data_IF_724033728856
#
_entry.id   IF_724033728856
#
_cell.length_a   1.000
_cell.length_b   1.000
_cell.length_c   1.000
_cell.angle_alpha   90.00
_cell.angle_beta   90.00
_cell.angle_gamma   90.00
#
_symmetry.space_group_name_H-M   'P 1'
#
loop_
_entity.id
_entity.type
_entity.pdbx_description
1 polymer ?
#
# COMPACT_ATOMS: atom_id res chain seq x y z
N UNK A 1 -13.73 -52.32 76.07
CA UNK A 1 -15.16 -51.84 75.55
C UNK A 1 -14.32 -50.78 74.13
N UNK A 2 -14.41 -51.20 72.97
CA UNK A 2 -15.76 -51.37 72.16
C UNK A 2 -16.28 -49.73 71.95
N UNK A 3 -15.85 -49.10 70.89
CA UNK A 3 -16.59 -49.00 70.06
C UNK A 3 -16.46 -47.94 68.72
N UNK A 4 -17.19 -48.52 67.73
CA UNK A 4 -17.25 -47.87 66.34
C UNK A 4 -18.75 -47.33 66.66
N UNK A 5 -19.31 -46.39 65.76
CA UNK A 5 -19.25 -46.09 64.37
C UNK A 5 -19.86 -45.33 63.80
N UNK A 6 -19.95 -45.26 62.28
CA UNK A 6 -20.46 -44.37 61.50
C UNK A 6 -20.80 -42.73 60.90
N UNK A 7 -20.04 -43.11 59.57
CA UNK A 7 -21.15 -42.64 58.46
C UNK A 7 -21.22 -42.07 57.71
N UNK A 8 -21.38 -41.69 56.45
CA UNK A 8 -21.94 -40.62 55.22
C UNK A 8 -21.15 -39.66 55.21
N UNK A 9 -20.89 -38.98 54.21
CA UNK A 9 -20.71 -39.35 52.82
C UNK A 9 -20.46 -37.90 51.51
N UNK A 10 -20.27 -38.24 50.80
CA UNK A 10 -20.40 -38.00 49.29
C UNK A 10 -20.24 -38.33 48.08
N UNK A 11 -21.21 -38.77 47.17
CA UNK A 11 -21.24 -39.56 46.21
C UNK A 11 -20.60 -39.14 45.15
N UNK A 12 -19.72 -39.84 44.12
CA UNK A 12 -20.07 -39.49 42.63
C UNK A 12 -20.79 -39.77 41.59
N UNK A 13 -20.97 -38.66 40.90
CA UNK A 13 -22.07 -39.17 39.58
C UNK A 13 -21.61 -38.86 38.35
N UNK A 14 -22.36 -40.28 38.17
CA UNK A 14 -21.70 -41.11 36.96
C UNK A 14 -21.59 -40.77 35.56
N UNK A 15 -20.82 -41.31 34.54
CA UNK A 15 -21.09 -41.06 33.38
C UNK A 15 -21.67 -41.63 32.22
N UNK A 16 -22.50 -41.21 31.42
CA UNK A 16 -23.24 -41.78 30.64
C UNK A 16 -23.17 -41.03 29.36
N UNK A 17 -23.40 -41.97 28.06
CA UNK A 17 -22.82 -41.89 26.61
C UNK A 17 -23.92 -41.18 25.82
N UNK A 18 -23.76 -41.15 24.33
CA UNK A 18 -24.70 -41.10 23.46
C UNK A 18 -25.54 -39.92 22.91
N UNK A 19 -25.22 -39.73 21.44
CA UNK A 19 -26.10 -39.42 20.71
C UNK A 19 -25.45 -38.33 19.28
N UNK A 20 -25.28 -39.00 18.10
CA UNK A 20 -26.26 -38.45 16.81
C UNK A 20 -25.66 -37.08 16.14
N UNK A 21 -24.75 -37.33 14.84
CA UNK A 21 -24.92 -36.57 13.54
C UNK A 21 -26.07 -36.10 13.36
N UNK A 22 -26.33 -35.15 12.13
CA UNK A 22 -24.82 -34.06 11.54
C UNK A 22 -26.15 -33.03 11.50
N UNK A 23 -25.00 -32.19 11.67
CA UNK A 23 -25.35 -30.47 10.70
C UNK A 23 -24.01 -29.55 9.61
N UNK A 24 -23.92 -30.30 8.51
CA UNK A 24 -23.15 -29.39 7.89
C UNK A 24 -23.86 -27.94 7.18
N UNK A 25 -22.93 -27.24 7.24
CA UNK A 25 -23.59 -25.94 7.06
C UNK A 25 -23.50 -26.08 5.14
N UNK A 26 -24.82 -25.73 5.09
CA UNK A 26 -25.00 -25.37 3.84
C UNK A 26 -24.42 -24.32 3.11
N UNK A 27 -23.12 -24.18 2.90
CA UNK A 27 -22.86 -22.84 1.86
C UNK A 27 -23.45 -22.90 0.63
N UNK A 28 -24.26 -21.60 -0.22
CA UNK A 28 -24.54 -21.69 -1.44
C UNK A 28 -23.05 -21.40 -2.12
N UNK A 29 -23.29 -22.12 -3.41
CA UNK A 29 -22.38 -23.02 -4.70
C UNK A 29 -22.33 -21.18 -5.35
N UNK A 30 -21.79 -20.45 -5.21
CA UNK A 30 -21.52 -19.02 -5.53
C UNK A 30 -20.52 -18.05 -4.82
N UNK A 31 -20.04 -18.43 -3.92
CA UNK A 31 -18.71 -16.99 -3.59
C UNK A 31 -17.60 -17.82 -2.87
N UNK A 32 -16.71 -18.47 -4.32
CA UNK A 32 -15.51 -18.94 -4.18
C UNK A 32 -14.91 -17.23 -4.18
N UNK A 33 -14.08 -16.80 -3.81
CA UNK A 33 -12.84 -16.48 -3.04
C UNK A 33 -12.36 -15.50 -4.07
N UNK A 34 -12.93 -14.11 -3.78
CA UNK A 34 -12.04 -13.69 -4.62
C UNK A 34 -10.87 -12.41 -3.96
N UNK A 35 -11.12 -12.73 -2.81
CA UNK A 35 -10.28 -11.92 -1.73
C UNK A 35 -8.91 -12.58 -1.20
N UNK A 36 -8.58 -13.81 -1.28
CA UNK A 36 -7.41 -14.46 -1.46
C UNK A 36 -6.60 -14.30 -2.82
N UNK A 37 -7.06 -14.02 -3.62
CA UNK A 37 -6.19 -13.66 -5.00
C UNK A 37 -5.37 -12.80 -5.04
N UNK A 38 -6.27 -11.67 -4.75
CA UNK A 38 -5.66 -10.15 -5.33
C UNK A 38 -4.54 -9.95 -4.33
N UNK A 39 -4.68 -10.25 -3.03
CA UNK A 39 -3.27 -10.12 -1.69
C UNK A 39 -2.16 -11.44 -2.16
N UNK A 40 -2.37 -12.49 -2.56
CA UNK A 40 -1.43 -13.68 -3.33
C UNK A 40 -0.60 -12.88 -4.10
N UNK A 41 -1.48 -11.99 -5.56
CA UNK A 41 -1.32 -11.62 -6.61
C UNK A 41 -0.08 -10.54 -6.31
N UNK A 42 -1.03 -9.43 -5.46
CA UNK A 42 0.00 -8.44 -5.02
C UNK A 42 1.65 -8.63 -4.26
N UNK A 43 1.49 -9.92 -3.50
CA UNK A 43 2.99 -10.59 -3.31
C UNK A 43 3.68 -10.70 -4.30
N UNK A 44 3.40 -11.69 -4.82
CA UNK A 44 3.77 -11.70 -5.95
C UNK A 44 4.48 -10.94 -7.29
N UNK A 45 3.48 -9.78 -7.48
CA UNK A 45 3.95 -8.77 -7.99
C UNK A 45 5.27 -7.69 -7.66
N UNK A 46 4.77 -7.97 -5.79
CA UNK A 46 6.20 -7.91 -5.37
C UNK A 46 7.28 -8.47 -5.29
N UNK A 47 7.25 -9.52 -5.52
CA UNK A 47 8.34 -10.35 -5.93
C UNK A 47 8.70 -10.55 -6.83
N UNK A 48 8.43 -10.57 -7.92
CA UNK A 48 8.64 -10.35 -9.17
C UNK A 48 9.99 -8.86 -9.80
N UNK A 49 9.34 -7.98 -9.19
CA UNK A 49 10.12 -6.48 -8.73
C UNK A 49 11.49 -6.82 -7.79
N UNK A 50 11.67 -7.54 -6.93
CA UNK A 50 12.83 -7.88 -6.44
C UNK A 50 13.83 -8.84 -7.15
N UNK A 51 13.13 -10.32 -7.67
CA UNK A 51 13.58 -11.02 -8.74
C UNK A 51 14.21 -10.77 -9.70
N UNK A 52 13.96 -10.01 -10.52
CA UNK A 52 13.84 -10.01 -11.90
C UNK A 52 14.06 -9.14 -12.56
N UNK A 53 15.09 -8.58 -12.18
CA UNK A 53 16.18 -6.92 -12.76
C UNK A 53 15.68 -6.91 -14.43
N UNK A 54 15.54 -8.33 -15.23
CA UNK A 54 15.52 -8.13 -16.60
C UNK A 54 14.10 -8.03 -17.37
N UNK A 55 13.18 -7.75 -16.27
CA UNK A 55 11.75 -7.52 -16.77
C UNK A 55 10.82 -6.85 -15.61
N UNK A 56 12.27 -6.03 -14.73
CA UNK A 56 11.47 -5.16 -14.22
C UNK A 56 10.02 -3.97 -14.73
N UNK A 57 10.27 -3.70 -15.83
CA UNK A 57 9.32 -3.17 -16.94
C UNK A 57 8.00 -3.45 -16.64
N UNK A 58 8.00 -5.11 -16.73
CA UNK A 58 6.28 -5.61 -16.65
C UNK A 58 6.29 -6.92 -15.69
N UNK A 59 6.86 -6.27 -14.25
CA UNK A 59 6.70 -6.59 -12.90
C UNK A 59 5.88 -5.30 -12.38
N UNK A 60 6.21 -3.83 -12.94
CA UNK A 60 6.32 -2.11 -12.32
C UNK A 60 4.78 -2.66 -13.61
N UNK A 61 4.54 -2.54 -14.64
CA UNK A 61 3.28 -2.59 -15.02
C UNK A 61 1.98 -3.59 -14.62
N UNK A 62 2.38 -4.83 -14.32
CA UNK A 62 1.70 -5.61 -13.41
C UNK A 62 1.45 -5.37 -11.87
N UNK A 63 2.49 -5.11 -11.07
CA UNK A 63 1.97 -3.95 -10.06
C UNK A 63 1.36 -3.21 -9.84
N UNK A 64 1.18 -2.11 -10.80
CA UNK A 64 0.29 -0.98 -10.83
C UNK A 64 -1.03 -1.43 -11.58
N UNK A 65 -1.43 -2.42 -12.03
CA UNK A 65 -2.68 -3.58 -12.65
C UNK A 65 -3.08 -3.55 -11.01
N UNK A 66 -2.82 -4.42 -10.06
CA UNK A 66 -3.24 -4.85 -9.37
C UNK A 66 -3.32 -3.42 -8.07
N UNK A 67 -2.34 -2.65 -8.49
CA UNK A 67 -2.69 -1.46 -7.35
C UNK A 67 -4.16 -1.02 -7.64
N UNK A 68 -4.88 -0.84 -8.89
CA UNK A 68 -5.60 -0.23 -9.60
C UNK A 68 -6.70 -0.68 -9.00
N UNK A 69 -6.77 -2.17 -8.91
CA UNK A 69 -7.99 -3.64 -8.18
C UNK A 69 -7.67 -3.50 -6.69
N UNK A 70 -6.79 -3.54 -5.79
CA UNK A 70 -7.13 -3.29 -4.80
C UNK A 70 -7.96 -2.28 -4.00
N UNK A 71 -8.32 -2.97 -2.70
CA UNK A 71 -9.18 -1.72 -2.39
C UNK A 71 -8.58 -0.92 -0.84
N UNK A 72 -9.30 0.79 -1.50
CA UNK A 72 -8.60 1.60 -0.88
C UNK A 72 -7.61 1.32 0.52
N UNK A 73 -7.81 0.60 1.54
CA UNK A 73 -7.31 0.60 2.82
C UNK A 73 -5.73 0.05 2.91
N UNK A 74 -5.64 -1.01 1.83
CA UNK A 74 -4.79 -1.76 1.52
C UNK A 74 -3.54 -1.24 0.16
N UNK A 75 -4.09 -0.14 -0.42
CA UNK A 75 -3.51 0.73 -1.67
C UNK A 75 -2.39 1.60 -0.80
N UNK A 76 -2.47 2.40 0.44
CA UNK A 76 -1.28 2.59 0.44
C UNK A 76 -0.22 2.44 0.60
N UNK A 77 -0.13 1.19 1.81
CA UNK A 77 0.82 0.46 1.56
C UNK A 77 1.37 -0.20 0.22
N UNK A 78 0.84 -1.00 -0.01
CA UNK A 78 1.30 -1.64 -1.14
C UNK A 78 1.57 -0.60 -2.27
N UNK A 79 1.33 0.61 -2.38
CA UNK A 79 2.34 1.33 -3.51
C UNK A 79 3.31 2.19 -2.71
N UNK A 80 3.54 2.00 -1.44
CA UNK A 80 4.91 2.56 -0.78
C UNK A 80 6.08 1.89 -1.03
N UNK A 81 5.48 0.36 -1.21
CA UNK A 81 6.65 -0.76 -1.79
C UNK A 81 6.61 -0.40 -3.11
N UNK A 82 5.45 -0.54 -3.92
CA UNK A 82 6.11 -0.34 -5.40
C UNK A 82 6.79 0.32 -5.14
N UNK A 83 6.79 1.39 -4.87
CA UNK A 83 7.95 2.64 -4.82
C UNK A 83 8.83 2.75 -4.63
N UNK A 84 9.06 1.91 -3.56
CA UNK A 84 10.61 1.73 -2.78
C UNK A 84 11.33 0.65 -3.76
N UNK A 85 11.15 -0.47 -4.60
CA UNK A 85 11.10 -1.54 -5.67
C UNK A 85 11.49 -1.15 -7.07
N UNK A 86 10.59 0.26 -7.24
CA UNK A 86 10.99 0.52 -8.74
C UNK A 86 12.25 1.49 -8.73
N UNK A 87 13.07 0.75 -9.90
CA UNK A 87 14.00 1.55 -10.24
C UNK A 87 14.41 3.28 -10.50
N UNK A 88 15.18 3.61 -10.45
CA UNK A 88 15.40 5.71 -10.63
C UNK A 88 14.78 4.96 -12.07
N UNK A 89 15.33 4.88 -12.94
CA UNK A 89 14.70 5.19 -14.70
C UNK A 89 13.22 4.39 -14.55
N UNK A 90 12.78 4.36 -14.29
CA UNK A 90 11.67 3.93 -14.25
C UNK A 90 10.10 4.74 -13.11
N UNK A 91 11.19 5.67 -12.33
CA UNK A 91 9.77 6.04 -11.89
C UNK A 91 8.76 6.94 -12.08
N UNK A 92 9.22 7.92 -13.79
CA UNK A 92 7.87 8.55 -14.49
C UNK A 92 6.91 7.46 -14.57
N UNK A 93 6.97 6.59 -14.16
CA UNK A 93 5.62 5.28 -14.47
C UNK A 93 4.59 5.60 -12.87
N UNK A 94 5.23 6.05 -12.32
CA UNK A 94 4.61 6.61 -11.04
C UNK A 94 3.82 7.93 -11.04
N UNK A 95 3.98 8.77 -12.08
CA UNK A 95 4.01 10.36 -12.27
C UNK A 95 2.12 10.75 -11.96
N UNK A 96 1.50 9.21 -13.11
CA UNK A 96 0.05 9.58 -12.88
C UNK A 96 -0.74 9.14 -11.78
N UNK A 97 -0.41 8.16 -11.17
CA UNK A 97 -0.41 8.05 -9.49
C UNK A 97 -0.34 9.09 -8.27
N UNK A 98 0.68 10.19 -8.61
CA UNK A 98 1.29 10.83 -7.57
C UNK A 98 1.02 12.26 -8.38
N UNK A 99 -0.20 12.02 -9.34
CA UNK A 99 -0.19 13.83 -9.75
C UNK A 99 -2.09 14.00 -10.08
N UNK A 100 -2.30 12.63 -9.13
CA UNK A 100 -3.95 12.38 -9.38
C UNK A 100 -4.42 12.11 -8.18
N UNK A 101 -5.12 13.13 -7.19
CA UNK A 101 -5.45 13.45 -5.80
C UNK A 101 -6.33 12.24 -5.61
N UNK A 102 -7.13 11.88 -6.78
CA UNK A 102 -8.21 10.61 -6.47
C UNK A 102 -8.45 9.31 -5.96
N UNK A 103 -6.72 9.13 -5.94
CA UNK A 103 -6.37 7.68 -5.12
C UNK A 103 -6.44 8.05 -3.99
N UNK A 104 -6.52 9.28 -3.15
CA UNK A 104 -6.55 8.96 -1.76
C UNK A 104 -5.28 9.76 -1.04
N UNK A 105 -5.84 10.71 0.14
CA UNK A 105 -4.53 11.28 0.47
C UNK A 105 -3.51 10.59 1.18
N UNK A 106 -4.08 9.27 1.42
CA UNK A 106 -2.74 8.31 2.03
C UNK A 106 -1.40 8.03 1.25
N UNK A 107 -2.27 7.28 0.07
CA UNK A 107 -1.48 6.91 -1.48
C UNK A 107 -0.27 8.11 -1.85
N UNK A 108 -1.26 9.66 -1.52
CA UNK A 108 -0.42 11.05 -1.98
C UNK A 108 0.79 11.14 -1.30
N UNK A 109 0.24 11.01 -0.22
CA UNK A 109 1.59 11.11 1.03
C UNK A 109 2.34 10.28 0.85
N UNK A 110 2.77 8.71 0.70
CA UNK A 110 3.53 7.65 0.80
C UNK A 110 4.32 8.02 -0.36
N UNK A 111 3.83 8.11 -1.50
CA UNK A 111 4.34 8.76 -2.53
C UNK A 111 5.04 9.77 -2.73
N UNK A 112 4.81 11.08 -2.10
CA UNK A 112 5.94 12.52 -2.00
C UNK A 112 6.29 11.98 -0.94
N UNK A 113 6.27 11.34 0.18
CA UNK A 113 7.57 10.77 0.55
C UNK A 113 8.90 10.32 0.25
N UNK A 114 8.04 8.86 -0.53
CA UNK A 114 9.26 8.52 -1.59
C UNK A 114 10.33 9.42 -2.77
N UNK A 115 9.25 10.23 -3.10
CA UNK A 115 9.80 11.51 -4.18
C UNK A 115 10.77 12.02 -3.42
N UNK A 116 10.62 11.94 -2.03
CA UNK A 116 11.87 12.91 -1.35
C UNK A 116 13.11 11.82 -0.98
N UNK A 117 13.08 10.61 -1.10
CA UNK A 117 14.32 10.43 -1.18
C UNK A 117 15.18 9.98 -2.64
N UNK A 118 14.60 10.51 -3.93
CA UNK A 118 14.77 10.03 -4.77
C UNK A 118 16.35 11.32 -5.27
N UNK A 119 17.56 11.47 -6.32
CA UNK A 119 17.99 12.28 -6.74
C UNK A 119 17.41 13.62 -6.64
N UNK A 120 17.90 14.87 -6.32
CA UNK A 120 17.43 15.99 -6.68
C UNK A 120 17.15 16.35 -8.14
N UNK A 121 17.88 15.94 -9.07
CA UNK A 121 17.19 16.26 -10.28
C UNK A 121 16.17 15.31 -11.03
N UNK A 122 15.70 14.54 -10.13
CA UNK A 122 14.68 13.78 -10.56
C UNK A 122 13.21 14.38 -9.63
N UNK A 123 13.39 14.65 -8.47
CA UNK A 123 12.53 15.47 -7.40
C UNK A 123 12.41 16.63 -7.86
N UNK A 124 12.85 17.31 -8.69
CA UNK A 124 12.46 19.06 -8.80
C UNK A 124 11.51 18.92 -9.81
N UNK A 125 11.56 18.22 -10.97
CA UNK A 125 10.30 18.30 -12.03
C UNK A 125 8.76 17.89 -11.46
N UNK A 126 9.23 16.94 -10.46
CA UNK A 126 7.59 16.51 -9.84
C UNK A 126 7.72 17.58 -9.02
N UNK A 127 8.53 17.91 -8.11
CA UNK A 127 8.17 18.88 -6.80
C UNK A 127 7.34 20.36 -7.57
N UNK A 128 7.68 20.95 -9.20
CA UNK A 128 7.61 22.09 -9.40
C UNK A 128 5.86 21.51 -10.03
N UNK A 129 5.86 20.67 -10.23
CA UNK A 129 4.33 20.08 -11.41
C UNK A 129 3.31 20.06 -10.01
N UNK A 130 3.97 19.28 -8.43
CA UNK A 130 2.52 19.51 -7.60
C UNK A 130 2.31 20.66 -7.22
N UNK A 131 3.41 21.20 -6.44
CA UNK A 131 3.55 22.62 -6.30
C UNK A 131 2.58 23.79 -7.53
N UNK A 132 2.50 23.70 -8.75
CA UNK A 132 1.74 24.23 -9.55
C UNK A 132 0.50 23.48 -9.82
N UNK A 133 -0.07 22.63 -8.97
CA UNK A 133 -1.53 22.23 -8.67
C UNK A 133 -2.04 22.51 -6.87
N UNK A 134 -2.93 23.79 -6.80
CA UNK A 134 -3.26 24.42 -5.33
C UNK A 134 -4.34 23.19 -4.97
N UNK A 135 -4.80 22.14 -6.01
CA UNK A 135 -5.87 21.28 -5.15
C UNK A 135 -4.95 19.79 -4.82
N UNK A 136 -3.93 19.67 -4.91
CA UNK A 136 -3.04 18.71 -4.61
C UNK A 136 -2.98 19.06 -3.29
N UNK A 137 -3.02 17.23 -1.91
CA UNK A 137 -2.67 17.14 -1.02
C UNK A 137 -1.18 17.82 -0.96
N UNK A 138 -0.19 17.66 -1.54
CA UNK A 138 1.57 17.56 -1.25
C UNK A 138 1.51 19.22 -1.90
N UNK A 139 0.29 19.76 -2.27
CA UNK A 139 1.44 21.42 -3.31
C UNK A 139 2.18 22.28 -2.22
N UNK A 140 1.22 22.87 -0.96
CA UNK A 140 2.17 23.50 0.16
C UNK A 140 3.42 22.72 0.59
N UNK A 141 3.35 21.58 0.62
CA UNK A 141 5.00 21.67 1.29
C UNK A 141 5.56 21.29 0.11
N UNK A 142 5.45 20.59 -1.06
CA UNK A 142 6.19 21.09 -2.40
C UNK A 142 6.87 22.20 -2.30
N UNK A 143 5.55 23.27 -2.42
CA UNK A 143 6.15 24.80 -2.40
C UNK A 143 7.25 25.37 -1.72
N UNK A 144 6.99 24.53 -0.07
CA UNK A 144 8.01 25.09 1.30
C UNK A 144 9.69 24.53 0.50
N UNK A 145 9.01 23.32 0.04
CA UNK A 145 10.63 22.57 0.15
C UNK A 145 11.24 23.56 -1.60
N UNK A 146 10.76 23.66 -2.51
CA UNK A 146 11.10 24.25 -3.48
C UNK A 146 11.98 25.73 -2.80
N UNK A 147 10.98 26.49 -1.87
CA UNK A 147 11.93 27.71 -1.22
C UNK A 147 13.13 27.30 -0.43
N UNK A 148 13.03 26.07 0.38
CA UNK A 148 14.24 25.81 0.86
C UNK A 148 15.37 25.50 -0.08
N UNK A 149 15.33 24.55 -1.14
CA UNK A 149 16.42 24.79 -1.93
C UNK A 149 16.57 25.90 -3.22
N UNK A 150 16.03 26.67 -2.96
CA UNK A 150 16.20 27.84 -3.80
C UNK A 150 15.79 29.03 -3.33
N UNK A 151 16.53 29.38 -1.62
CA UNK A 151 16.07 30.95 -0.51
C UNK A 151 16.41 32.38 -1.25
N UNK A 152 17.29 31.56 -2.43
CA UNK A 152 17.28 33.49 -3.36
C UNK A 152 16.56 33.87 -3.85
N UNK A 153 15.22 32.73 -4.66
CA UNK A 153 14.76 32.94 -5.86
C UNK A 153 13.48 33.04 -5.87
N UNK A 154 12.96 33.98 -4.56
CA UNK A 154 11.34 33.94 -4.20
C UNK A 154 10.70 34.14 -5.38
N UNK A 155 10.90 34.34 -6.74
CA UNK A 155 10.08 34.53 -7.59
C UNK A 155 10.39 33.81 -9.17
N UNK A 156 10.03 32.19 -8.87
CA UNK A 156 10.17 31.80 -10.48
C UNK A 156 9.09 32.02 -10.98
N UNK A 157 9.37 32.42 -12.00
CA UNK A 157 7.84 31.72 -13.12
C UNK A 157 8.31 30.76 -13.32
N UNK A 158 8.11 29.91 -12.78
CA UNK A 158 8.28 27.96 -13.19
C UNK A 158 7.93 27.96 -14.32
N UNK A 159 6.52 28.05 -14.75
CA UNK A 159 6.61 28.46 -16.59
C UNK A 159 7.43 28.25 -17.53
N UNK A 160 8.55 29.03 -17.22
CA UNK A 160 9.50 29.85 -17.81
C UNK A 160 10.69 29.05 -17.46
N UNK A 161 10.85 28.66 -16.49
CA UNK A 161 12.10 27.71 -16.02
C UNK A 161 11.72 26.16 -16.79
N UNK A 162 10.26 25.48 -17.00
CA UNK A 162 10.11 24.49 -17.40
C UNK A 162 10.09 24.56 -18.81
N UNK A 163 10.24 25.28 -19.83
CA UNK A 163 10.61 25.48 -21.07
C UNK A 163 11.85 25.69 -21.44
N UNK A 164 13.02 25.91 -20.27
CA UNK A 164 14.25 25.88 -20.49
C UNK A 164 14.85 24.31 -20.19
N UNK A 165 14.31 23.16 -19.73
CA UNK A 165 14.60 21.84 -19.42
C UNK A 165 14.74 21.59 -20.80
N UNK A 166 15.18 20.73 -21.28
CA UNK A 166 15.45 19.89 -22.49
C UNK A 166 14.44 18.76 -22.09
N UNK A 167 13.02 18.85 -22.75
CA UNK A 167 12.21 17.67 -22.60
C UNK A 167 12.66 16.47 -23.24
N UNK A 168 13.38 15.79 -22.79
CA UNK A 168 13.53 14.09 -23.28
C UNK A 168 12.80 13.16 -23.09
#
# INVERSE_FOLDING_TARGET
MQSSPLRLAFFPVARIRFASSPSTPSFPPGAVATCFTLADDATDSLANLTLAPEDEGNGLDWALDVFRQLPEPQRATFIDQVAMLTPLSMWNRLDPILNQPSWGSEVQDRLFHRLLELPLPMQLPRLIRLAMNPSHPSSSRANTLLQSYFPEIVAWDYPAYLRRIPQS
#
